data_IF_821143812723
#
_entry.id   IF_821143812723
#
_cell.length_a   1.000
_cell.length_b   1.000
_cell.length_c   1.000
_cell.angle_alpha   90.00
_cell.angle_beta   90.00
_cell.angle_gamma   90.00
#
_symmetry.space_group_name_H-M   'P 1'
#
loop_
_entity.id
_entity.type
_entity.pdbx_description
1 polymer ?
#
# COMPACT_ATOMS: atom_id res chain seq x y z
N UNK A 1 -6.33 45.40 -11.48
CA UNK A 1 -4.38 44.99 -11.29
C UNK A 1 -4.20 43.68 -12.36
N UNK A 2 -3.16 43.60 -13.47
CA UNK A 2 -3.00 43.25 -14.44
C UNK A 2 -2.53 42.26 -13.65
N UNK A 3 -2.76 40.82 -13.83
CA UNK A 3 -2.14 38.91 -13.90
C UNK A 3 -0.93 39.27 -14.41
N UNK A 4 0.09 39.71 -14.53
CA UNK A 4 1.30 39.18 -15.17
C UNK A 4 0.82 37.67 -15.42
N UNK A 5 1.12 37.71 -16.84
CA UNK A 5 0.55 35.99 -17.64
C UNK A 5 1.69 35.15 -17.40
N UNK A 6 1.83 34.31 -16.38
CA UNK A 6 2.70 33.28 -16.30
C UNK A 6 2.56 32.54 -17.72
N UNK A 7 4.16 32.68 -18.89
CA UNK A 7 3.95 32.29 -20.03
C UNK A 7 3.33 30.51 -19.85
N UNK A 8 1.87 29.58 -20.51
CA UNK A 8 1.76 28.14 -20.11
C UNK A 8 2.42 27.21 -20.39
N UNK A 9 3.50 27.48 -21.32
CA UNK A 9 4.69 26.94 -21.83
C UNK A 9 5.86 26.63 -20.78
N UNK A 10 6.24 27.74 -19.74
CA UNK A 10 7.27 27.82 -18.59
C UNK A 10 6.46 27.83 -17.54
N UNK A 11 4.86 27.14 -17.41
CA UNK A 11 4.34 27.04 -15.82
C UNK A 11 4.32 25.13 -16.47
N UNK A 12 4.03 25.08 -17.57
CA UNK A 12 3.63 23.52 -17.79
C UNK A 12 5.47 22.54 -17.35
N UNK A 13 6.39 23.37 -17.98
CA UNK A 13 8.47 22.66 -17.15
C UNK A 13 8.45 22.86 -15.74
N UNK A 14 8.18 24.55 -15.47
CA UNK A 14 8.19 23.98 -13.67
C UNK A 14 7.60 22.83 -12.94
N UNK A 15 6.53 22.60 -13.67
CA UNK A 15 5.55 21.27 -12.80
C UNK A 15 6.45 20.04 -13.03
N UNK A 16 6.93 20.12 -14.13
CA UNK A 16 7.81 18.29 -14.60
C UNK A 16 8.86 18.51 -13.31
N UNK A 17 9.56 19.95 -13.24
CA UNK A 17 10.60 19.95 -12.50
C UNK A 17 10.35 19.25 -11.05
N UNK A 18 9.12 19.93 -10.25
CA UNK A 18 8.78 19.23 -9.40
C UNK A 18 8.45 18.07 -9.68
N UNK A 19 7.91 17.60 -10.42
CA UNK A 19 7.49 15.92 -10.18
C UNK A 19 8.98 15.20 -10.63
N UNK A 20 9.52 15.69 -11.63
CA UNK A 20 11.43 14.96 -11.62
C UNK A 20 11.96 14.91 -10.39
N UNK A 21 12.00 16.00 -9.55
CA UNK A 21 12.78 16.33 -8.96
C UNK A 21 12.19 15.33 -7.14
N UNK A 22 11.21 15.23 -7.11
CA UNK A 22 9.96 14.72 -6.44
C UNK A 22 9.95 12.71 -6.75
N UNK A 23 10.55 12.61 -8.11
CA UNK A 23 10.58 11.04 -8.26
C UNK A 23 12.48 11.05 -8.19
N UNK A 24 13.00 11.08 -7.85
CA UNK A 24 14.85 11.12 -7.92
C UNK A 24 14.64 11.23 -6.63
N UNK A 25 13.92 12.35 -5.85
CA UNK A 25 13.99 11.85 -4.47
C UNK A 25 14.02 10.46 -3.84
N UNK A 26 12.64 10.06 -4.26
CA UNK A 26 11.94 8.77 -3.95
C UNK A 26 12.78 7.79 -4.26
N UNK A 27 13.68 7.78 -5.51
CA UNK A 27 14.33 6.71 -6.14
C UNK A 27 15.53 6.90 -5.05
N UNK A 28 16.14 7.86 -4.96
CA UNK A 28 17.77 7.75 -4.04
C UNK A 28 17.14 7.58 -2.50
N UNK A 29 15.88 7.75 -2.26
CA UNK A 29 15.80 7.56 -1.14
C UNK A 29 15.70 5.65 -0.73
N UNK A 30 15.19 5.16 -1.70
CA UNK A 30 15.07 3.60 -1.93
C UNK A 30 16.46 3.04 -2.09
N UNK A 31 17.47 3.82 -2.87
CA UNK A 31 18.28 3.50 -3.17
C UNK A 31 19.59 3.55 -1.80
N UNK A 32 19.52 4.29 -0.85
CA UNK A 32 20.06 4.58 0.41
C UNK A 32 19.38 3.21 1.35
N UNK A 33 18.09 2.78 1.06
CA UNK A 33 17.63 1.77 1.89
C UNK A 33 18.27 0.66 1.47
N UNK A 34 18.31 0.17 -0.42
CA UNK A 34 18.55 -0.92 -0.75
C UNK A 34 20.35 -0.79 -0.17
N UNK A 35 20.97 -0.33 -0.21
CA UNK A 35 22.98 0.04 0.77
C UNK A 35 22.82 -0.06 2.00
N UNK A 36 22.12 0.43 2.97
CA UNK A 36 22.20 1.02 4.24
C UNK A 36 21.68 -0.75 4.83
N UNK A 37 20.23 -0.49 4.25
CA UNK A 37 19.30 -1.56 5.52
C UNK A 37 19.84 -3.10 4.76
N UNK A 38 20.38 -4.12 5.75
CA UNK A 38 20.52 -5.59 5.66
C UNK A 38 19.23 -6.40 6.21
N UNK A 39 18.08 -5.86 6.49
CA UNK A 39 16.93 -6.61 6.76
C UNK A 39 15.93 -5.86 6.49
N UNK A 40 14.38 -6.53 5.71
CA UNK A 40 13.28 -5.90 5.99
C UNK A 40 12.10 -6.60 6.46
N UNK A 41 11.22 -6.00 7.14
CA UNK A 41 9.79 -6.84 7.70
C UNK A 41 9.54 -7.69 7.13
N UNK A 42 8.94 -8.65 7.34
CA UNK A 42 8.58 -10.21 6.99
C UNK A 42 9.40 -10.34 5.42
N UNK A 43 10.16 -9.78 5.22
CA UNK A 43 10.74 -10.29 3.63
C UNK A 43 11.37 -11.83 3.62
N UNK A 44 11.48 -12.27 4.89
CA UNK A 44 11.69 -13.89 5.08
C UNK A 44 10.85 -15.07 4.38
N UNK A 45 9.70 -14.02 4.88
CA UNK A 45 8.35 -15.25 4.85
C UNK A 45 7.69 -14.92 3.35
N UNK A 46 8.25 -13.63 2.74
CA UNK A 46 7.93 -13.26 1.26
C UNK A 46 8.90 -13.77 0.46
N UNK A 47 9.98 -14.05 0.86
CA UNK A 47 11.14 -14.92 -0.36
C UNK A 47 10.67 -16.13 0.12
N UNK A 48 10.56 -16.77 0.86
CA UNK A 48 10.13 -18.61 1.12
C UNK A 48 8.62 -18.44 0.20
N UNK A 49 7.79 -17.81 -0.16
CA UNK A 49 6.48 -17.65 -0.66
C UNK A 49 7.37 -17.58 -2.01
N UNK A 50 8.08 -17.18 -2.49
CA UNK A 50 8.63 -16.68 -4.07
C UNK A 50 9.45 -18.28 -4.49
N UNK A 51 10.26 -18.90 -3.50
CA UNK A 51 10.63 -20.20 -3.71
C UNK A 51 9.94 -21.38 -3.75
N UNK A 52 8.98 -21.16 -2.88
CA UNK A 52 7.93 -21.97 -2.92
C UNK A 52 7.38 -22.01 -4.39
N UNK A 53 7.05 -20.97 -5.37
CA UNK A 53 6.22 -20.58 -6.03
C UNK A 53 7.31 -21.00 -7.31
N UNK A 54 8.46 -20.61 -7.20
CA UNK A 54 9.65 -20.96 -8.11
C UNK A 54 9.77 -22.76 -8.27
N UNK A 55 9.69 -23.32 -7.27
CA UNK A 55 9.31 -25.05 -7.11
C UNK A 55 8.32 -25.26 -7.36
N UNK A 56 6.90 -24.85 -7.05
CA UNK A 56 5.65 -25.20 -8.08
C UNK A 56 5.09 -24.15 -7.70
N UNK A 57 4.83 -23.82 -9.41
CA UNK A 57 4.31 -22.34 -9.98
C UNK A 57 2.60 -22.87 -9.81
N UNK A 58 1.78 -22.36 -9.35
CA UNK A 58 0.41 -22.26 -9.24
C UNK A 58 -0.54 -20.77 -9.31
N UNK A 59 -1.24 -21.03 -9.97
CA UNK A 59 -2.47 -19.79 -9.23
C UNK A 59 -3.38 -19.92 -8.05
N UNK A 60 -2.93 -21.77 -8.27
CA UNK A 60 -4.30 -22.25 -6.87
C UNK A 60 -3.09 -22.86 -5.92
N UNK A 61 -2.25 -22.20 -5.74
CA UNK A 61 -1.04 -23.08 -4.65
C UNK A 61 -2.08 -23.42 -3.33
N UNK A 62 -1.25 -24.74 -2.72
CA UNK A 62 -1.34 -25.43 -1.92
C UNK A 62 -0.57 -24.64 -0.55
N UNK A 63 -1.74 -23.80 0.21
CA UNK A 63 -0.78 -23.24 0.97
C UNK A 63 -0.40 -24.38 2.39
N UNK A 64 -0.72 -25.47 2.77
CA UNK A 64 -0.77 -26.63 3.55
C UNK A 64 0.83 -27.57 3.29
N UNK A 65 1.37 -27.30 2.01
CA UNK A 65 2.28 -27.82 1.46
C UNK A 65 3.62 -26.53 1.24
N UNK A 66 3.13 -25.22 1.39
CA UNK A 66 4.30 -24.18 1.32
C UNK A 66 5.16 -24.38 3.06
N UNK A 67 6.09 -23.87 2.72
CA UNK A 67 7.30 -24.41 4.09
C UNK A 67 8.06 -22.87 4.32
N UNK A 68 8.52 -22.69 5.39
CA UNK A 68 9.61 -21.54 5.35
C UNK A 68 11.49 -21.87 4.82
N UNK A 69 12.00 -21.05 4.37
CA UNK A 69 13.11 -20.92 4.22
C UNK A 69 13.82 -19.67 4.99
N UNK A 70 14.61 -20.79 5.17
CA UNK A 70 15.73 -20.29 6.18
C UNK A 70 17.22 -19.40 5.51
N UNK A 71 17.86 -18.90 5.61
CA UNK A 71 19.17 -18.26 5.03
C UNK A 71 20.31 -19.29 5.72
N UNK A 72 20.95 -20.11 4.25
CA UNK A 72 21.63 -21.10 4.75
C UNK A 72 23.28 -20.80 3.96
N UNK A 73 23.37 -19.10 4.29
CA UNK A 73 24.92 -18.55 3.44
C UNK A 73 25.11 -18.05 2.20
N UNK A 74 25.80 -17.21 2.06
CA UNK A 74 25.80 -16.96 0.42
C UNK A 74 27.42 -17.94 -0.46
N UNK A 75 26.62 -17.77 -1.58
CA UNK A 75 27.60 -18.31 -2.86
C UNK A 75 27.65 -17.47 -4.24
N UNK A 76 28.40 -17.22 -4.81
CA UNK A 76 28.34 -16.70 -6.20
C UNK A 76 27.80 -15.36 -5.76
N UNK A 77 27.68 -14.62 -5.07
CA UNK A 77 26.61 -13.24 -4.52
C UNK A 77 25.07 -13.74 -4.34
N UNK A 78 24.82 -14.90 -4.34
CA UNK A 78 23.23 -15.93 -4.42
C UNK A 78 23.65 -15.74 -2.99
N UNK A 79 21.80 -15.16 -2.01
CA UNK A 79 21.92 -15.74 -0.73
C UNK A 79 21.33 -17.63 -0.83
N UNK A 80 21.56 -18.48 -0.46
CA UNK A 80 21.44 -19.90 0.04
C UNK A 80 20.20 -19.76 0.56
N UNK A 81 19.31 -20.74 0.05
CA UNK A 81 17.88 -20.25 1.34
C UNK A 81 18.11 -22.36 1.28
N UNK A 82 17.27 -23.01 2.56
CA UNK A 82 17.23 -24.27 3.19
C UNK A 82 15.67 -24.20 3.50
N UNK A 83 14.99 -25.76 3.01
CA UNK A 83 13.91 -25.69 3.59
C UNK A 83 14.35 -25.77 5.42
N UNK A 84 13.01 -24.70 5.73
CA UNK A 84 13.05 -25.65 7.93
C UNK A 84 12.01 -26.54 7.65
N UNK A 85 12.71 -27.30 8.29
CA UNK A 85 11.66 -28.51 8.31
C UNK A 85 11.02 -28.60 9.08
N UNK A 86 9.75 -29.08 9.06
CA UNK A 86 8.47 -29.11 9.94
C UNK A 86 7.71 -27.43 9.78
N UNK A 87 8.32 -26.61 8.70
CA UNK A 87 7.25 -25.43 9.05
C UNK A 87 6.56 -25.30 8.37
N UNK A 88 4.85 -24.43 8.47
CA UNK A 88 4.62 -24.12 7.44
C UNK A 88 4.46 -22.90 7.02
N UNK A 89 4.76 -21.96 6.19
CA UNK A 89 4.34 -20.68 5.76
C UNK A 89 2.99 -20.04 5.81
N UNK A 90 3.46 -18.95 6.96
CA UNK A 90 2.18 -17.96 7.16
C UNK A 90 1.30 -16.87 5.75
N UNK A 91 2.18 -16.93 5.14
CA UNK A 91 1.87 -16.18 3.98
C UNK A 91 0.89 -16.75 3.52
N UNK A 92 -0.50 -16.95 3.27
CA UNK A 92 -1.41 -17.13 2.28
C UNK A 92 -1.92 -16.18 1.76
N UNK A 93 -1.39 -14.90 1.52
CA UNK A 93 -1.88 -13.87 0.07
C UNK A 93 -2.07 -14.38 -1.36
N UNK A 94 -3.20 -14.04 -2.49
CA UNK A 94 -3.04 -14.29 -3.48
C UNK A 94 -1.27 -14.44 -4.27
N UNK A 95 -1.46 -15.38 -5.03
CA UNK A 95 0.12 -15.56 -5.59
C UNK A 95 0.39 -15.11 -6.70
N UNK A 96 0.12 -14.15 -7.55
CA UNK A 96 0.10 -13.58 -8.58
C UNK A 96 1.23 -12.54 -8.32
N UNK A 97 1.77 -11.91 -7.08
CA UNK A 97 2.97 -10.85 -7.52
C UNK A 97 3.99 -12.41 -6.87
N UNK A 98 3.97 -12.89 -5.98
CA UNK A 98 4.76 -14.27 -6.55
C UNK A 98 5.55 -14.76 -7.00
N UNK A 99 4.09 -15.42 -8.23
CA UNK A 99 4.74 -15.61 -9.25
C UNK A 99 5.33 -14.93 -10.21
N UNK A 100 5.14 -14.06 -10.65
CA UNK A 100 5.72 -12.68 -11.31
C UNK A 100 7.52 -12.63 -10.38
N UNK A 101 7.14 -12.71 -9.56
CA UNK A 101 8.75 -12.86 -8.40
C UNK A 101 10.02 -14.20 -8.97
N UNK A 102 9.02 -14.97 -8.97
CA UNK A 102 9.67 -16.46 -9.03
C UNK A 102 10.22 -16.13 -10.33
N UNK A 103 8.95 -16.30 -11.42
CA UNK A 103 9.51 -15.73 -12.96
C UNK A 103 10.68 -15.04 -13.64
N UNK A 104 10.50 -13.68 -12.62
CA UNK A 104 11.55 -12.53 -13.03
C UNK A 104 13.27 -12.59 -12.18
N UNK A 105 12.82 -12.95 -11.04
CA UNK A 105 13.76 -12.78 -9.52
C UNK A 105 15.07 -13.62 -9.71
N UNK A 106 15.05 -15.02 -10.52
CA UNK A 106 16.90 -15.34 -10.64
C UNK A 106 16.50 -16.72 -9.31
N UNK A 107 15.49 -17.47 -8.80
CA UNK A 107 15.47 -18.04 -8.17
C UNK A 107 15.82 -19.86 -8.93
N UNK A 108 16.97 -20.29 -8.48
CA UNK A 108 17.50 -21.57 -8.53
C UNK A 108 17.40 -22.38 -7.56
N UNK A 109 16.69 -23.35 -8.05
CA UNK A 109 16.75 -24.80 -7.65
C UNK A 109 18.06 -25.78 -7.44
N UNK A 110 19.17 -25.80 -7.00
CA UNK A 110 19.95 -26.66 -6.66
C UNK A 110 20.02 -28.39 -6.38
N UNK A 111 21.09 -29.18 -7.12
CA UNK A 111 20.58 -30.41 -7.16
C UNK A 111 20.68 -31.18 -5.66
N UNK A 112 21.15 -30.35 -4.69
CA UNK A 112 21.36 -30.53 -3.34
C UNK A 112 20.23 -29.91 -2.45
N UNK A 113 18.84 -29.63 -3.13
CA UNK A 113 17.67 -28.92 -2.39
C UNK A 113 17.78 -27.96 -2.37
N UNK A 114 19.01 -27.41 -2.03
CA UNK A 114 19.27 -25.47 -1.52
C UNK A 114 18.43 -25.10 -2.69
N UNK A 115 17.73 -23.89 -2.42
CA UNK A 115 17.54 -22.66 -3.41
C UNK A 115 19.10 -21.18 -3.29
N UNK A 116 19.26 -21.30 -4.36
CA UNK A 116 20.01 -20.08 -4.56
C UNK A 116 19.02 -18.47 -5.01
N UNK A 117 18.85 -17.66 -4.45
CA UNK A 117 18.82 -16.68 -4.77
C UNK A 117 18.80 -14.92 -5.15
N UNK A 118 19.31 -14.59 -5.96
CA UNK A 118 19.42 -12.76 -6.15
C UNK A 118 18.36 -11.83 -5.50
N UNK A 119 18.59 -12.19 -3.98
CA UNK A 119 17.77 -10.99 -3.37
C UNK A 119 17.65 -9.90 -3.79
N UNK A 120 18.91 -9.53 -4.08
CA UNK A 120 19.27 -8.00 -5.12
C UNK A 120 18.93 -7.95 -6.30
N UNK A 121 18.53 -8.78 -7.00
CA UNK A 121 17.35 -8.14 -8.03
C UNK A 121 16.01 -8.38 -7.67
N UNK A 122 15.39 -9.22 -6.62
CA UNK A 122 14.35 -8.98 -6.53
C UNK A 122 14.28 -8.00 -5.64
N UNK A 123 14.99 -7.44 -5.09
CA UNK A 123 14.60 -5.77 -4.14
C UNK A 123 14.73 -5.15 -5.96
N UNK A 124 15.80 -5.16 -6.42
CA UNK A 124 15.50 -3.96 -7.51
C UNK A 124 14.36 -3.95 -8.68
N UNK A 125 13.83 -5.24 -8.51
CA UNK A 125 12.47 -5.39 -9.31
C UNK A 125 11.19 -4.97 -8.68
N UNK A 126 11.50 -4.55 -7.19
CA UNK A 126 10.34 -4.08 -6.04
C UNK A 126 11.04 -2.51 -6.05
N UNK A 127 11.84 -2.51 -6.46
CA UNK A 127 12.44 -0.38 -6.73
C UNK A 127 11.56 -0.09 -8.05
N UNK A 128 11.57 -1.38 -8.83
CA UNK A 128 10.90 -0.52 -9.90
C UNK A 128 9.31 -0.74 -10.24
N UNK A 129 8.76 -1.52 -9.43
CA UNK A 129 7.41 -1.55 -9.16
C UNK A 129 7.09 -0.30 -8.45
N UNK A 130 7.67 -0.37 -7.52
CA UNK A 130 6.97 1.01 -6.51
C UNK A 130 7.37 2.45 -7.30
N UNK A 131 8.33 2.43 -8.02
CA UNK A 131 9.07 3.94 -8.69
C UNK A 131 7.57 4.11 -10.25
N UNK A 132 7.81 2.40 -10.52
CA UNK A 132 6.33 2.95 -11.89
C UNK A 132 4.95 3.37 -11.05
N UNK A 133 4.87 3.29 -9.61
CA UNK A 133 3.06 3.37 -9.07
C UNK A 133 3.49 4.95 -8.86
N UNK A 134 4.71 5.16 -8.54
CA UNK A 134 4.90 6.93 -8.63
C UNK A 134 5.26 8.04 -9.67
N UNK A 135 5.48 6.89 -10.18
CA UNK A 135 5.41 7.68 -11.75
C UNK A 135 4.08 7.85 -12.08
N UNK A 136 3.43 6.79 -12.55
CA UNK A 136 1.93 6.94 -12.74
C UNK A 136 1.19 7.95 -11.71
N UNK A 137 1.35 8.06 -10.82
CA UNK A 137 0.88 8.75 -9.35
C UNK A 137 1.03 10.37 -10.05
N UNK A 138 2.22 10.87 -10.18
CA UNK A 138 2.86 11.94 -10.81
C UNK A 138 2.59 12.08 -12.16
N UNK A 139 2.53 11.43 -12.95
CA UNK A 139 1.58 11.55 -14.39
C UNK A 139 -0.13 11.78 -14.30
N UNK A 140 -0.80 11.46 -13.37
CA UNK A 140 -2.11 11.95 -12.98
C UNK A 140 -2.20 12.70 -12.45
N UNK A 141 -1.20 13.27 -11.13
CA UNK A 141 -1.62 14.92 -10.63
C UNK A 141 -0.57 15.65 -11.72
N UNK A 142 -0.04 15.93 -12.82
CA UNK A 142 0.07 16.48 -14.15
C UNK A 142 -0.81 16.65 -14.62
N UNK A 143 -1.30 15.66 -15.23
CA UNK A 143 -2.62 15.53 -16.06
C UNK A 143 -3.92 16.00 -15.55
N UNK A 144 -4.38 15.68 -13.79
CA UNK A 144 -5.22 15.59 -13.95
C UNK A 144 -6.00 17.05 -12.79
N UNK A 145 -4.81 17.61 -12.13
CA UNK A 145 -4.37 18.53 -10.71
C UNK A 145 -4.81 19.87 -11.71
N UNK A 146 -6.24 20.46 -11.89
CA UNK A 146 -6.66 21.22 -12.35
C UNK A 146 -5.45 22.72 -12.07
N UNK A 147 -4.99 22.74 -10.28
CA UNK A 147 -4.68 23.81 -10.36
C UNK A 147 -3.26 23.93 -11.16
N UNK A 148 -2.82 25.52 -11.24
CA UNK A 148 -1.55 25.52 -11.77
C UNK A 148 -0.65 26.49 -10.85
N UNK A 149 -0.61 25.76 -9.71
CA UNK A 149 -0.02 26.51 -8.60
C UNK A 149 1.35 25.46 -8.13
N UNK A 150 2.46 25.81 -8.78
CA UNK A 150 3.74 24.82 -8.14
C UNK A 150 3.50 24.60 -6.76
N UNK A 151 3.10 25.20 -5.44
CA UNK A 151 2.72 24.51 -4.36
C UNK A 151 1.95 23.49 -4.18
N UNK A 152 0.85 23.20 -5.16
CA UNK A 152 -0.22 22.12 -4.98
C UNK A 152 0.46 20.67 -5.48
N UNK A 153 1.13 20.63 -6.90
CA UNK A 153 2.27 20.02 -7.07
C UNK A 153 3.16 19.65 -6.21
N UNK A 154 3.87 20.62 -5.81
CA UNK A 154 4.70 20.35 -4.55
C UNK A 154 4.07 19.31 -3.78
N UNK A 155 3.27 19.98 -3.03
CA UNK A 155 2.53 18.70 -2.16
C UNK A 155 2.17 17.80 -2.76
N UNK A 156 1.62 17.58 -3.23
CA UNK A 156 1.01 16.29 -3.94
C UNK A 156 1.95 15.25 -3.88
N UNK A 157 2.83 15.85 -5.13
CA UNK A 157 4.33 14.98 -5.43
C UNK A 157 5.17 14.50 -3.74
N UNK A 158 5.27 15.31 -3.03
CA UNK A 158 6.01 15.14 -1.78
C UNK A 158 4.95 14.86 -0.48
N UNK A 159 4.23 14.57 -0.95
CA UNK A 159 3.23 13.70 0.28
C UNK A 159 3.58 12.50 -0.26
N UNK A 160 3.66 11.89 -1.62
CA UNK A 160 3.90 10.42 -1.80
C UNK A 160 5.68 10.45 -1.53
N UNK A 161 6.44 11.14 -2.11
CA UNK A 161 7.82 10.67 -2.17
C UNK A 161 8.63 11.01 -0.77
N UNK A 162 7.71 11.59 0.15
CA UNK A 162 8.21 11.35 1.34
C UNK A 162 7.81 10.56 2.54
N UNK A 163 6.92 9.64 2.10
CA UNK A 163 6.29 8.61 3.22
C UNK A 163 7.62 7.76 2.97
N UNK A 164 8.05 7.70 4.20
CA UNK A 164 8.98 6.78 4.75
C UNK A 164 9.23 5.16 4.14
N UNK A 165 7.75 4.85 5.26
CA UNK A 165 7.38 3.20 4.94
C UNK A 165 7.68 3.03 3.61
N UNK A 166 6.87 3.90 2.89
CA UNK A 166 6.61 3.57 1.12
C UNK A 166 7.90 3.27 0.43
N UNK A 167 8.95 4.51 0.49
CA UNK A 167 10.37 4.27 0.32
C UNK A 167 11.13 2.43 0.61
N UNK A 168 10.66 2.43 2.16
CA UNK A 168 11.09 1.09 2.51
C UNK A 168 10.77 -0.22 1.85
N UNK A 169 9.49 -0.32 2.44
CA UNK A 169 9.18 -1.45 1.49
C UNK A 169 9.28 -1.23 -0.13
N UNK A 170 8.88 -0.33 -0.61
CA UNK A 170 9.81 -0.02 -1.89
C UNK A 170 10.62 -0.58 -2.55
N UNK A 171 11.33 -0.87 -1.50
CA UNK A 171 12.73 -1.43 -1.56
C UNK A 171 13.03 -3.18 -1.16
N UNK A 172 11.47 -3.63 -0.38
CA UNK A 172 11.94 -5.01 -0.02
C UNK A 172 11.40 -5.95 -1.12
N UNK A 173 11.54 -6.94 -0.97
CA UNK A 173 10.69 -7.84 -1.21
C UNK A 173 9.22 -8.32 -0.98
N UNK A 174 8.32 -7.51 -1.08
CA UNK A 174 6.87 -7.44 -0.84
C UNK A 174 6.17 -7.09 -1.69
N UNK A 175 4.97 -7.64 -1.10
CA UNK A 175 3.83 -7.79 -2.21
C UNK A 175 3.12 -6.06 -2.20
N UNK A 176 3.59 -5.53 -1.66
CA UNK A 176 2.60 -4.14 -1.27
C UNK A 176 2.78 -2.99 -2.48
N UNK A 177 4.06 -3.84 -3.08
CA UNK A 177 4.69 -3.01 -4.48
C UNK A 177 3.93 -3.22 -5.93
N UNK A 178 3.83 -4.56 -5.61
CA UNK A 178 2.55 -4.68 -6.87
C UNK A 178 1.39 -4.23 -6.64
N UNK A 179 0.80 -4.04 -5.24
CA UNK A 179 -0.67 -3.39 -4.80
C UNK A 179 -0.89 -2.24 -4.60
N UNK A 180 0.42 -1.52 -4.54
CA UNK A 180 0.37 0.46 -4.58
C UNK A 180 0.29 0.24 -6.29
N UNK A 181 1.02 -0.44 -7.20
CA UNK A 181 1.01 -0.13 -8.42
C UNK A 181 -0.33 -0.47 -9.29
N UNK A 182 -0.96 -1.57 -8.62
CA UNK A 182 -2.81 -1.58 -8.95
C UNK A 182 -3.31 -0.86 -8.64
N UNK A 183 -3.05 -0.48 -7.19
CA UNK A 183 -4.43 0.41 -7.08
C UNK A 183 -4.08 1.64 -7.77
N UNK A 184 -2.85 2.28 -7.96
CA UNK A 184 -2.68 3.53 -8.69
C UNK A 184 -3.46 3.22 -10.39
N UNK A 185 -3.25 2.49 -10.79
CA UNK A 185 -4.11 1.79 -11.85
C UNK A 185 -5.45 1.99 -12.02
N UNK A 186 -5.60 1.74 -10.99
CA UNK A 186 -7.61 1.12 -10.41
C UNK A 186 -7.94 2.85 -10.00
N UNK A 187 -7.09 3.90 -9.70
CA UNK A 187 -7.47 4.89 -9.31
C UNK A 187 -7.45 6.02 -10.80
N UNK A 188 -6.81 5.38 -11.66
CA UNK A 188 -6.51 6.30 -12.98
C UNK A 188 -7.95 5.98 -13.46
N UNK A 189 -8.82 5.02 -13.51
CA UNK A 189 -9.86 4.42 -14.17
C UNK A 189 -10.82 5.14 -13.13
N UNK A 190 -10.65 5.34 -11.85
CA UNK A 190 -12.08 6.25 -11.22
C UNK A 190 -11.71 7.37 -11.79
N UNK A 191 -10.86 8.00 -12.16
CA UNK A 191 -10.51 9.35 -11.93
C UNK A 191 -11.23 9.58 -13.74
N UNK A 192 -10.81 9.14 -14.68
CA UNK A 192 -11.71 9.17 -15.77
C UNK A 192 -12.96 8.66 -15.82
N UNK A 193 -13.20 7.80 -14.49
CA UNK A 193 -14.93 7.82 -14.58
C UNK A 193 -15.54 8.94 -14.09
N UNK A 194 -14.74 9.81 -12.76
CA UNK A 194 -15.02 11.01 -12.21
C UNK A 194 -15.47 12.13 -14.03
N UNK A 195 -14.37 11.96 -14.87
CA UNK A 195 -14.52 12.72 -15.76
C UNK A 195 -15.75 12.30 -16.70
N UNK A 196 -16.49 11.62 -16.35
CA UNK A 196 -17.55 10.65 -17.45
C UNK A 196 -17.00 10.30 -18.80
N UNK A 197 -16.07 9.89 -18.83
CA UNK A 197 -15.15 8.98 -19.68
C UNK A 197 -15.65 7.35 -19.48
N UNK A 198 -16.80 6.91 -19.87
CA UNK A 198 -17.47 5.34 -19.87
C UNK A 198 -16.98 4.92 -21.00
N UNK A 199 -15.54 5.36 -21.17
CA UNK A 199 -15.22 4.40 -22.30
C UNK A 199 -14.53 2.82 -22.34
N UNK A 200 -13.92 2.32 -22.75
CA UNK A 200 -13.06 0.78 -22.52
C UNK A 200 -12.02 0.80 -22.08
N UNK A 201 -11.31 2.15 -21.99
CA UNK A 201 -9.90 2.44 -21.07
C UNK A 201 -10.48 2.78 -19.81
N UNK A 202 -11.66 3.54 -19.59
CA UNK A 202 -11.79 3.59 -18.42
C UNK A 202 -11.93 2.01 -17.67
N UNK A 203 -12.81 1.27 -18.08
CA UNK A 203 -13.40 -0.41 -17.65
C UNK A 203 -12.02 -1.18 -17.57
N UNK A 204 -11.15 -0.65 -18.43
CA UNK A 204 -9.99 -1.86 -18.51
C UNK A 204 -8.77 -1.45 -17.47
N UNK A 205 -8.96 -0.25 -16.73
CA UNK A 205 -7.88 0.00 -15.64
C UNK A 205 -8.35 -0.21 -14.69
N UNK A 206 -10.09 0.39 -14.67
CA UNK A 206 -10.46 -0.65 -13.01
C UNK A 206 -10.75 -1.89 -12.92
N UNK A 207 -10.84 -2.46 -14.03
CA UNK A 207 -10.82 -4.09 -13.77
C UNK A 207 -9.22 -4.47 -14.14
N UNK A 208 -8.30 -4.11 -14.53
CA UNK A 208 -7.34 -4.83 -14.41
C UNK A 208 -6.40 -4.38 -13.07
N UNK A 209 -6.69 -3.19 -12.68
CA UNK A 209 -6.24 -2.77 -11.34
C UNK A 209 -6.76 -3.71 -10.11
N UNK A 210 -7.99 -3.71 -10.49
CA UNK A 210 -9.02 -4.43 -9.51
C UNK A 210 -8.30 -6.14 -9.22
N UNK A 211 -8.52 -6.37 -10.57
CA UNK A 211 -8.14 -7.80 -10.73
C UNK A 211 -5.84 -8.50 -10.01
N UNK A 212 -5.52 -7.52 -10.75
CA UNK A 212 -3.94 -7.33 -10.16
C UNK A 212 -3.48 -6.97 -8.39
N UNK A 213 -4.27 -6.23 -8.30
CA UNK A 213 -4.91 -5.89 -6.83
C UNK A 213 -4.98 -6.71 -5.84
N UNK A 214 -6.38 -7.22 -6.36
CA UNK A 214 -6.86 -8.35 -5.80
C UNK A 214 -5.63 -9.47 -6.01
N UNK A 215 -5.47 -10.22 -6.76
CA UNK A 215 -4.82 -11.65 -6.94
C UNK A 215 -3.52 -11.53 -6.35
N UNK A 216 -3.09 -9.94 -5.80
CA UNK A 216 -1.70 -9.90 -4.93
C UNK A 216 -1.65 -9.65 -3.63
N UNK A 217 -2.97 -9.16 -3.01
CA UNK A 217 -3.25 -8.04 -2.13
C UNK A 217 -4.78 -8.40 -1.73
N UNK A 218 -5.44 -9.07 -0.64
CA UNK A 218 -6.84 -8.65 -0.67
C UNK A 218 -7.36 -7.44 -0.09
N UNK A 219 -6.48 -6.69 1.01
CA UNK A 219 -6.90 -5.89 1.30
C UNK A 219 -6.46 -4.58 0.35
N UNK A 220 -6.11 -4.71 -0.87
CA UNK A 220 -6.58 -4.07 -2.00
C UNK A 220 -7.35 -4.07 -2.83
N UNK A 221 -7.96 -5.37 -2.85
CA UNK A 221 -9.39 -5.83 -3.40
C UNK A 221 -10.67 -5.23 -2.14
N UNK A 222 -10.44 -5.59 -0.95
CA UNK A 222 -11.12 -4.70 -0.43
C UNK A 222 -11.68 -3.06 -0.51
N UNK A 223 -9.93 -2.67 -0.64
CA UNK A 223 -10.38 -0.90 -0.67
C UNK A 223 -11.26 -0.49 -2.09
N UNK A 224 -10.71 -1.51 -3.10
CA UNK A 224 -11.23 -1.13 -4.18
C UNK A 224 -12.85 -1.40 -4.70
N UNK A 225 -13.42 -2.64 -4.21
CA UNK A 225 -14.68 -2.92 -4.03
C UNK A 225 -15.52 -1.88 -3.10
N UNK A 226 -14.63 -1.27 -2.23
CA UNK A 226 -15.47 -0.44 -1.22
C UNK A 226 -15.65 0.92 -2.16
N UNK A 227 -14.57 1.18 -2.62
CA UNK A 227 -14.83 2.54 -3.73
C UNK A 227 -15.52 2.30 -4.56
N UNK A 228 -15.44 1.37 -5.31
CA UNK A 228 -16.71 1.18 -6.19
C UNK A 228 -17.76 0.86 -6.18
N UNK A 229 -18.35 0.37 -4.89
CA UNK A 229 -19.80 0.17 -4.29
C UNK A 229 -20.21 1.66 -3.76
N UNK A 230 -19.46 2.33 -3.34
CA UNK A 230 -19.69 3.67 -2.41
C UNK A 230 -20.24 4.55 -4.04
N UNK A 231 -19.35 4.43 -5.44
CA UNK A 231 -19.76 5.14 -6.24
C UNK A 231 -21.06 4.46 -6.89
N UNK A 232 -21.23 3.46 -6.86
CA UNK A 232 -22.71 2.72 -7.35
C UNK A 232 -23.51 3.25 -6.34
N UNK A 233 -23.61 3.52 -5.32
CA UNK A 233 -24.33 3.81 -4.11
C UNK A 233 -24.59 5.29 -4.20
N UNK A 234 -23.61 6.19 -4.58
CA UNK A 234 -23.62 7.47 -4.94
C UNK A 234 -24.55 7.88 -6.53
N UNK A 235 -24.21 7.23 -7.03
CA UNK A 235 -24.64 7.47 -8.60
C UNK A 235 -26.36 7.15 -8.27
N UNK A 236 -26.74 6.02 -7.67
CA UNK A 236 -27.72 5.47 -7.53
C UNK A 236 -29.08 6.38 -6.80
N UNK A 237 -28.33 7.16 -5.51
CA UNK A 237 -28.82 7.95 -4.60
C UNK A 237 -29.12 9.43 -5.43
N UNK A 238 -28.18 10.16 -6.35
CA UNK A 238 -27.44 11.21 -6.95
C UNK A 238 -28.61 11.00 -8.37
N UNK A 239 -28.29 9.80 -9.09
CA UNK A 239 -28.86 10.36 -10.52
C UNK A 239 -29.75 9.58 -11.13
N UNK A 240 -30.16 8.21 -9.89
CA UNK A 240 -31.04 7.13 -10.17
C UNK A 240 -30.51 6.69 -10.90
N UNK A 241 -29.57 6.38 -11.63
CA UNK A 241 -28.65 5.50 -12.55
C UNK A 241 -28.32 4.68 -12.03
N UNK A 242 -27.80 3.40 -12.88
CA UNK A 242 -26.47 2.40 -12.76
C UNK A 242 -25.57 2.69 -13.20
N UNK A 243 -25.46 3.81 -14.26
CA UNK A 243 -24.19 3.99 -15.48
C UNK A 243 -23.00 3.00 -15.15
N UNK A 244 -22.33 2.83 -14.22
CA UNK A 244 -20.90 2.20 -14.25
C UNK A 244 -21.40 0.37 -14.88
N UNK A 245 -22.37 0.24 -14.16
CA UNK A 245 -23.27 -1.21 -14.75
C UNK A 245 -23.85 -1.23 -16.18
N UNK A 246 -24.87 0.08 -16.25
CA UNK A 246 -25.82 -0.50 -17.73
C UNK A 246 -24.80 0.13 -18.61
N UNK A 247 -23.20 0.18 -18.46
CA UNK A 247 -22.80 0.58 -20.06
C UNK A 247 -22.22 -0.85 -20.29
N UNK A 248 -22.32 -0.73 -21.52
CA UNK A 248 -21.41 -2.13 -22.55
C UNK A 248 -20.28 -2.59 -21.70
N UNK A 249 -19.52 -1.43 -21.99
CA UNK A 249 -17.60 -1.55 -21.21
C UNK A 249 -17.76 -1.92 -20.14
N UNK A 250 -18.79 -2.39 -19.34
CA UNK A 250 -18.85 -3.00 -17.90
C UNK A 250 -18.23 -4.35 -18.59
N UNK A 251 -18.48 -4.76 -19.01
CA UNK A 251 -18.15 -6.09 -19.93
C UNK A 251 -17.20 -6.75 -19.50
N UNK A 252 -15.81 -5.53 -19.67
CA UNK A 252 -14.62 -5.72 -19.58
C UNK A 252 -14.74 -5.97 -17.88
N UNK A 253 -14.67 -5.61 -17.15
CA UNK A 253 -14.67 -5.12 -15.47
C UNK A 253 -15.12 -6.61 -15.81
N UNK A 254 -16.49 -7.28 -15.63
CA UNK A 254 -17.20 -8.41 -15.52
C UNK A 254 -16.01 -10.01 -15.58
N UNK A 255 -15.11 -10.40 -16.43
CA UNK A 255 -14.21 -11.05 -16.26
C UNK A 255 -13.11 -11.30 -15.35
N UNK A 256 -12.85 -10.01 -14.81
CA UNK A 256 -12.04 -9.26 -13.72
C UNK A 256 -12.22 -9.60 -12.51
N UNK A 257 -13.52 -9.53 -12.04
CA UNK A 257 -14.38 -9.57 -10.87
C UNK A 257 -14.36 -11.37 -10.71
N UNK A 258 -14.91 -11.53 -11.81
CA UNK A 258 -15.49 -13.24 -11.61
C UNK A 258 -14.05 -14.53 -11.83
N UNK A 259 -13.19 -14.11 -12.01
CA UNK A 259 -11.42 -14.40 -12.06
C UNK A 259 -11.30 -14.41 -10.74
N UNK A 260 -11.21 -12.93 -9.70
CA UNK A 260 -11.00 -12.75 -8.51
C UNK A 260 -11.73 -13.43 -7.51
N UNK A 261 -13.16 -13.79 -7.99
CA UNK A 261 -14.46 -14.07 -6.99
C UNK A 261 -14.40 -16.06 -7.52
N UNK A 262 -13.75 -16.24 -8.21
CA UNK A 262 -13.90 -17.74 -8.69
C UNK A 262 -12.61 -18.35 -7.54
N UNK A 263 -11.10 -17.23 -7.69
CA UNK A 263 -10.23 -17.55 -6.94
C UNK A 263 -10.72 -17.83 -5.27
N UNK A 264 -11.19 -16.66 -4.69
CA UNK A 264 -11.64 -16.30 -3.35
C UNK A 264 -12.73 -17.65 -3.08
N UNK A 265 -13.43 -18.16 -4.03
CA UNK A 265 -14.16 -18.71 -3.38
C UNK A 265 -13.86 -20.40 -3.43
N UNK A 266 -12.72 -20.82 -4.50
CA UNK A 266 -11.94 -21.96 -4.08
C UNK A 266 -11.24 -21.68 -2.41
N UNK A 267 -10.36 -20.67 -2.38
CA UNK A 267 -9.64 -20.62 -1.08
C UNK A 267 -10.82 -21.10 0.06
N UNK A 268 -11.60 -20.47 -0.06
CA UNK A 268 -12.96 -20.19 0.97
C UNK A 268 -13.47 -21.90 1.35
N UNK A 269 -13.48 -22.45 0.02
CA UNK A 269 -13.90 -23.65 -0.21
C UNK A 269 -12.82 -25.08 0.16
N UNK A 270 -11.45 -24.67 0.33
CA UNK A 270 -10.39 -25.58 0.68
C UNK A 270 -10.23 -25.32 1.69
N UNK A 271 -9.43 -24.38 2.50
CA UNK A 271 -9.29 -23.99 3.94
C UNK A 271 -10.57 -23.20 4.96
N UNK A 272 -11.56 -22.86 4.55
CA UNK A 272 -12.39 -22.44 5.27
C UNK A 272 -12.60 -21.18 5.88
N UNK A 273 -11.59 -20.60 5.56
CA UNK A 273 -11.50 -18.87 5.29
C UNK A 273 -11.27 -18.18 3.91
N UNK A 274 -11.51 -16.82 4.17
CA UNK A 274 -11.28 -16.00 2.63
C UNK A 274 -9.96 -15.62 2.48
N UNK A 275 -9.35 -15.13 3.73
CA UNK A 275 -7.82 -15.65 3.71
C UNK A 275 -7.22 -16.41 5.29
N UNK A 276 -6.48 -17.95 4.80
CA UNK A 276 -6.50 -18.85 5.91
C UNK A 276 -5.18 -18.06 6.72
N UNK A 277 -5.41 -18.49 8.06
CA UNK A 277 -4.10 -18.24 8.66
C UNK A 277 -3.80 -19.68 8.87
N UNK A 278 -2.81 -20.02 9.84
CA UNK A 278 -1.51 -20.56 10.30
C UNK A 278 -2.85 -22.07 10.93
N UNK A 279 -3.81 -21.28 11.78
CA UNK A 279 -4.57 -21.90 12.63
C UNK A 279 -5.63 -22.93 11.64
N UNK A 280 -6.06 -22.26 10.21
CA UNK A 280 -6.92 -23.07 9.30
C UNK A 280 -5.96 -23.91 8.43
N UNK A 281 -4.69 -23.72 7.97
CA UNK A 281 -3.61 -24.75 7.60
C UNK A 281 -3.39 -25.89 8.44
N UNK A 282 -2.65 -25.70 9.77
CA UNK A 282 -2.62 -26.35 10.70
C UNK A 282 -2.95 -26.13 11.97
N UNK A 283 -3.96 -26.67 13.06
CA UNK A 283 -4.25 -26.23 13.88
C UNK A 283 -3.03 -26.48 15.33
N UNK A 284 -2.22 -28.09 14.98
CA UNK A 284 -1.61 -28.26 16.07
C UNK A 284 -0.52 -27.68 15.68
N UNK A 285 0.31 -27.49 14.40
CA UNK A 285 1.86 -26.67 13.78
C UNK A 285 0.98 -25.05 14.95
N UNK A 286 0.32 -24.76 14.37
CA UNK A 286 -0.30 -23.23 15.14
C UNK A 286 -0.35 -22.68 16.30
N UNK A 287 -0.60 -23.32 16.84
CA UNK A 287 0.00 -23.70 18.73
C UNK A 287 1.70 -24.09 18.71
N UNK A 288 1.98 -24.31 18.44
CA UNK A 288 3.89 -24.15 18.79
C UNK A 288 4.74 -22.63 18.31
N UNK A 289 3.79 -21.67 17.25
CA UNK A 289 4.26 -20.83 16.65
C UNK A 289 4.39 -19.78 17.69
N UNK A 290 4.82 -18.36 17.36
CA UNK A 290 5.05 -16.82 18.49
C UNK A 290 3.71 -16.60 17.58
N UNK A 291 2.70 -16.58 16.94
CA UNK A 291 1.38 -16.36 16.43
C UNK A 291 0.44 -16.68 17.72
N UNK A 292 0.93 -17.81 18.97
CA UNK A 292 -0.27 -18.43 19.26
C UNK A 292 0.07 -17.88 21.18
N UNK A 293 -0.26 -17.17 22.14
CA UNK A 293 -0.09 -17.03 23.19
C UNK A 293 -1.22 -17.70 24.07
N UNK A 294 -1.06 -19.07 24.98
CA UNK A 294 -1.49 -19.28 25.75
C UNK A 294 -2.82 -19.20 26.73
N UNK A 295 -3.85 -18.80 27.14
CA UNK A 295 -4.79 -18.40 27.86
C UNK A 295 -4.07 -17.47 28.80
N UNK A 296 -3.63 -18.29 30.04
CA UNK A 296 -2.75 -18.18 31.18
C UNK A 296 -1.79 -16.75 31.15
N UNK A 297 -1.44 -16.90 29.50
CA UNK A 297 0.01 -16.02 29.50
C UNK A 297 -0.85 -14.58 28.67
N UNK A 298 -2.01 -14.67 27.98
CA UNK A 298 -2.94 -13.32 27.57
C UNK A 298 -2.81 -12.24 28.34
N UNK A 299 -2.44 -11.16 28.07
CA UNK A 299 -2.91 -9.80 28.40
C UNK A 299 -4.42 -9.60 28.59
N UNK A 300 -4.96 -9.55 29.76
CA UNK A 300 -6.58 -8.61 29.31
C UNK A 300 -6.45 -7.65 28.99
N UNK A 301 -7.03 -7.43 27.49
CA UNK A 301 -7.46 -6.63 26.64
C UNK A 301 -8.86 -6.39 26.90
N UNK A 302 -8.83 -5.06 27.57
CA UNK A 302 -10.02 -4.07 27.33
C UNK A 302 -10.47 -3.63 25.59
N UNK A 303 -11.69 -3.14 25.72
CA UNK A 303 -11.44 -2.60 24.26
C UNK A 303 -11.14 -1.43 24.30
N UNK A 304 -10.71 -0.68 25.42
CA UNK A 304 -10.06 0.68 25.44
C UNK A 304 -8.50 0.69 25.04
N UNK A 305 -7.60 -0.71 25.65
CA UNK A 305 -6.38 -1.10 25.71
C UNK A 305 -6.11 -1.48 24.25
N UNK A 306 -7.19 -2.14 23.28
CA UNK A 306 -7.28 -2.32 22.25
C UNK A 306 -7.52 -1.31 21.33
N UNK A 307 -7.77 -0.40 21.44
CA UNK A 307 -7.85 1.17 20.66
C UNK A 307 -6.60 1.66 20.99
N UNK A 308 -6.10 2.20 21.74
CA UNK A 308 -4.72 2.53 22.42
C UNK A 308 -3.36 2.05 21.24
N UNK A 309 -3.58 0.28 21.48
CA UNK A 309 -2.32 -0.23 20.57
C UNK A 309 -2.94 -0.30 19.06
N UNK A 310 -3.95 -0.23 18.35
CA UNK A 310 -4.82 -0.31 17.19
C UNK A 310 -4.11 1.25 16.54
N UNK A 311 -3.90 2.35 17.72
CA UNK A 311 -3.65 3.44 17.20
C UNK A 311 -2.16 4.12 17.38
N UNK A 312 -1.69 3.20 18.00
CA UNK A 312 -0.07 3.35 17.99
C UNK A 312 0.12 2.34 16.79
N UNK A 313 0.13 1.14 16.92
CA UNK A 313 0.31 0.52 15.68
C UNK A 313 0.18 1.32 13.99
N UNK A 314 -0.66 2.19 13.86
CA UNK A 314 -1.54 2.79 12.86
C UNK A 314 -0.35 3.76 13.04
N UNK A 315 -0.01 4.55 13.97
CA UNK A 315 0.65 5.89 13.89
C UNK A 315 1.85 5.49 13.41
N UNK A 316 2.72 4.55 14.06
CA UNK A 316 4.12 4.49 13.88
C UNK A 316 4.53 3.63 12.42
N UNK A 317 3.31 2.63 11.92
CA UNK A 317 3.63 1.95 10.79
C UNK A 317 3.59 2.57 9.50
N UNK A 318 2.78 3.70 9.43
CA UNK A 318 2.39 4.83 8.60
C UNK A 318 3.62 5.47 8.08
N UNK A 319 4.44 6.46 9.22
CA UNK A 319 5.33 6.93 9.23
C UNK A 319 6.91 6.85 9.52
N UNK A 320 7.09 5.51 9.43
CA UNK A 320 8.01 5.01 9.86
C UNK A 320 8.76 4.65 8.87
N UNK A 321 10.59 4.28 9.35
CA UNK A 321 11.17 2.85 8.65
C UNK A 321 11.26 1.97 9.09
N UNK A 322 10.92 0.37 8.96
CA UNK A 322 10.57 -0.46 9.88
C UNK A 322 11.93 -1.55 9.51
N UNK A 323 13.08 -2.00 10.76
CA UNK A 323 14.01 -2.31 10.74
C UNK A 323 13.92 -3.68 11.66
N UNK A 324 14.87 -4.42 11.37
CA UNK A 324 14.97 -6.10 12.15
C UNK A 324 15.70 -5.74 13.45
N UNK A 325 16.22 -4.61 13.61
CA UNK A 325 16.62 -4.29 15.24
C UNK A 325 15.78 -3.70 15.86
N UNK A 326 15.61 -4.91 16.99
CA UNK A 326 14.34 -4.57 17.99
C UNK A 326 15.17 -2.96 19.00
N UNK A 327 16.00 -2.58 18.80
CA UNK A 327 16.69 -1.45 19.54
C UNK A 327 15.98 -0.16 18.35
N UNK A 328 16.62 -0.07 16.90
CA UNK A 328 15.80 0.73 16.02
C UNK A 328 14.63 0.51 16.30
N UNK A 329 13.38 -1.02 15.97
CA UNK A 329 12.47 -0.75 16.47
C UNK A 329 12.01 0.20 17.53
N UNK A 330 12.02 0.10 19.04
CA UNK A 330 11.69 0.79 19.92
C UNK A 330 12.32 2.18 19.69
N UNK A 331 13.41 2.51 18.99
CA UNK A 331 13.22 3.82 18.91
C UNK A 331 12.60 4.89 17.74
N UNK A 332 12.24 4.70 16.97
CA UNK A 332 11.27 4.86 16.03
C UNK A 332 9.83 5.27 15.95
N UNK A 333 9.86 5.98 17.68
CA UNK A 333 8.84 6.53 18.27
C UNK A 333 8.76 8.10 17.54
N UNK A 334 7.54 7.99 16.91
CA UNK A 334 7.32 9.12 15.70
C UNK A 334 6.81 10.07 16.52
N UNK A 335 6.99 10.72 17.54
CA UNK A 335 6.80 12.27 18.21
C UNK A 335 6.11 12.88 17.39
N UNK A 336 5.37 14.02 17.50
CA UNK A 336 4.73 14.78 17.08
C UNK A 336 5.08 14.95 15.04
N UNK A 337 6.43 14.84 14.99
CA UNK A 337 6.32 14.53 13.70
C UNK A 337 6.20 13.57 12.48
N UNK A 338 4.84 12.74 13.49
CA UNK A 338 4.40 11.54 12.78
C UNK A 338 2.83 11.87 12.39
N UNK A 339 2.26 12.88 13.25
CA UNK A 339 0.98 13.15 12.35
C UNK A 339 0.99 14.09 11.40
N UNK A 340 2.01 14.70 10.78
CA UNK A 340 2.11 15.43 10.03
C UNK A 340 1.74 14.30 8.63
N UNK A 341 2.20 12.92 8.50
CA UNK A 341 1.96 11.92 7.54
C UNK A 341 0.46 11.99 7.49
N UNK A 342 -0.58 12.22 8.23
CA UNK A 342 -1.58 11.73 8.45
C UNK A 342 -2.43 12.45 8.01
N UNK A 343 -2.01 14.08 7.66
CA UNK A 343 -2.42 15.18 7.29
C UNK A 343 -3.99 14.54 6.22
N UNK A 344 -3.03 14.05 5.01
CA UNK A 344 -3.92 13.40 3.89
C UNK A 344 -4.66 12.96 4.35
N UNK A 345 -4.73 11.93 4.69
CA UNK A 345 -6.22 10.85 5.65
C UNK A 345 -6.98 12.08 6.29
N UNK A 346 -6.81 12.80 7.44
CA UNK A 346 -7.81 13.67 7.94
C UNK A 346 -8.03 15.12 6.90
N UNK A 347 -7.09 15.50 5.97
CA UNK A 347 -8.18 16.71 4.53
C UNK A 347 -8.30 15.52 4.05
N UNK A 348 -8.87 14.18 3.23
CA UNK A 348 -9.55 13.52 2.65
C UNK A 348 -11.47 12.96 3.54
N UNK A 349 -10.66 12.36 4.85
CA UNK A 349 -11.96 12.93 5.62
C UNK A 349 -12.65 14.18 5.94
N UNK A 350 -12.26 14.55 5.90
CA UNK A 350 -12.74 16.10 6.20
C UNK A 350 -13.58 16.82 4.90
N UNK A 351 -12.89 16.45 3.39
CA UNK A 351 -13.49 16.97 2.16
C UNK A 351 -14.52 16.22 2.03
N UNK A 352 -14.71 14.70 2.28
CA UNK A 352 -15.71 13.98 2.21
C UNK A 352 -16.91 13.93 3.05
N UNK A 353 -16.70 14.76 4.56
CA UNK A 353 -18.02 15.64 5.43
C UNK A 353 -18.49 16.36 4.83
N UNK A 354 -17.77 17.36 4.43
CA UNK A 354 -18.08 18.76 3.45
C UNK A 354 -18.75 18.63 2.59
N UNK A 355 -18.32 17.28 1.93
CA UNK A 355 -19.24 17.26 0.85
C UNK A 355 -20.40 16.63 0.76
N UNK A 356 -20.68 16.02 1.73
CA UNK A 356 -22.25 15.14 2.48
C UNK A 356 -22.84 16.28 3.03
N UNK A 357 -22.50 17.07 3.71
CA UNK A 357 -22.84 18.66 4.37
C UNK A 357 -23.44 19.33 3.62
N UNK A 358 -22.36 19.84 2.09
CA UNK A 358 -22.51 20.76 1.54
C UNK A 358 -23.88 20.09 -0.03
N UNK A 359 -24.26 18.77 0.83
CA UNK A 359 -24.53 17.91 -1.05
C UNK A 359 -23.77 18.49 -2.18
N UNK A 360 -22.62 18.53 -2.38
CA UNK A 360 -21.58 18.71 -3.32
C UNK A 360 -21.42 17.21 -4.39
N UNK A 361 -21.45 17.51 -5.47
CA UNK A 361 -21.34 16.79 -6.62
C UNK A 361 -19.72 15.86 -6.58
N UNK A 362 -19.21 15.97 -5.83
CA UNK A 362 -17.88 14.94 -5.68
C UNK A 362 -18.44 13.86 -5.38
N UNK A 363 -17.15 12.56 -6.45
CA UNK A 363 -17.42 11.47 -6.81
C UNK A 363 -16.58 11.11 -6.06
N UNK A 364 -15.24 11.49 -5.45
CA UNK A 364 -13.98 10.68 -5.33
C UNK A 364 -13.86 10.61 -4.06
N UNK A 365 -14.19 11.93 -2.78
CA UNK A 365 -13.80 12.29 -1.45
C UNK A 365 -14.46 10.92 -0.61
N UNK A 366 -15.67 10.75 -1.04
CA UNK A 366 -16.40 9.85 0.10
C UNK A 366 -16.14 8.13 -0.29
N UNK A 367 -15.92 7.94 -1.21
CA UNK A 367 -15.33 7.01 -1.99
C UNK A 367 -13.75 6.22 -1.52
N UNK A 368 -12.76 7.42 -1.62
CA UNK A 368 -11.89 7.04 -1.02
C UNK A 368 -11.44 6.90 0.56
N UNK A 369 -12.26 7.95 0.95
CA UNK A 369 -12.44 7.76 2.63
C UNK A 369 -13.16 6.58 2.79
N UNK A 370 -14.13 6.07 2.13
CA UNK A 370 -14.81 4.67 2.72
C UNK A 370 -13.93 3.67 2.31
N UNK A 371 -13.25 3.32 1.03
CA UNK A 371 -12.21 2.40 0.92
C UNK A 371 -10.96 2.47 2.03
N UNK A 372 -11.08 4.01 2.09
CA UNK A 372 -9.30 3.73 3.62
C UNK A 372 -10.08 3.28 4.75
N UNK A 373 -10.93 4.09 5.41
CA UNK A 373 -11.59 3.68 6.48
C UNK A 373 -12.19 2.34 6.56
N UNK A 374 -12.80 1.76 6.01
CA UNK A 374 -13.65 1.00 5.69
C UNK A 374 -12.68 -0.74 5.60
N UNK A 375 -11.52 0.15 5.13
CA UNK A 375 -10.22 -1.81 4.65
C UNK A 375 -9.63 -1.24 6.17
N UNK A 376 -9.59 -0.41 6.66
CA UNK A 376 -9.07 -0.57 8.49
C UNK A 376 -9.76 -0.87 9.15
N UNK A 377 -11.09 -0.25 9.21
CA UNK A 377 -12.13 -1.43 10.43
C UNK A 377 -12.73 -2.22 10.26
N UNK A 378 -12.32 -3.19 8.75
CA UNK A 378 -12.58 -4.53 8.58
C UNK A 378 -11.28 -5.04 9.24
N UNK A 379 -9.91 -4.71 9.65
CA UNK A 379 -8.72 -5.50 10.24
C UNK A 379 -8.97 -4.79 11.57
N UNK A 380 -9.34 -3.41 12.29
CA UNK A 380 -9.99 -3.54 13.40
C UNK A 380 -10.55 -4.76 13.58
N UNK A 381 -11.59 -5.16 13.01
CA UNK A 381 -12.61 -6.24 13.68
C UNK A 381 -11.88 -7.32 13.47
N UNK A 382 -11.21 -7.87 12.74
CA UNK A 382 -10.60 -8.87 12.55
C UNK A 382 -9.48 -9.39 13.34
N UNK A 383 -8.46 -8.24 13.86
CA UNK A 383 -7.87 -8.69 14.71
C UNK A 383 -8.92 -8.64 16.12
N UNK A 384 -9.49 -7.64 16.81
CA UNK A 384 -10.20 -7.93 17.90
C UNK A 384 -10.98 -9.16 17.98
N UNK A 385 -11.50 -9.68 16.54
CA UNK A 385 -12.42 -11.05 17.05
C UNK A 385 -11.10 -12.25 17.01
N UNK A 386 -9.92 -11.98 16.50
CA UNK A 386 -9.15 -13.61 16.36
C UNK A 386 -8.00 -13.44 17.86
N UNK A 387 -8.29 -12.22 18.08
CA UNK A 387 -7.00 -12.19 19.68
C UNK A 387 -7.52 -13.26 20.49
N UNK A 388 -8.92 -13.48 20.78
CA UNK A 388 -9.53 -14.43 21.85
C UNK A 388 -9.09 -16.10 21.76
N UNK A 389 -8.44 -16.55 19.67
CA UNK A 389 -8.24 -17.49 19.63
C UNK A 389 -6.24 -17.58 19.80
N UNK A 390 -6.03 -16.60 19.40
CA UNK A 390 -4.37 -16.66 19.09
C UNK A 390 -3.50 -15.78 20.35
N UNK A 391 -4.72 -15.22 21.04
CA UNK A 391 -3.81 -14.12 21.74
C UNK A 391 -2.50 -12.79 21.61
N UNK A 392 -2.35 -12.87 19.93
CA UNK A 392 -1.43 -12.26 19.17
C UNK A 392 -2.49 -11.16 18.63
N UNK A 393 -1.61 -9.92 18.34
CA UNK A 393 -1.91 -8.57 17.76
C UNK A 393 -1.66 -8.00 16.58
N UNK A 394 -0.96 -8.80 15.73
CA UNK A 394 -0.55 -9.14 14.64
C UNK A 394 -0.83 -7.63 13.57
N UNK A 395 -1.68 -7.62 13.43
CA UNK A 395 -2.10 -6.59 11.84
C UNK A 395 -2.62 -5.49 12.46
N UNK A 396 -1.65 -4.68 13.52
CA UNK A 396 -2.24 -3.21 13.57
C UNK A 396 -1.07 -2.55 12.81
N UNK A 397 -1.52 -2.57 11.45
CA UNK A 397 -0.13 -2.06 10.82
C UNK A 397 -0.81 -0.95 9.90
N UNK A 398 -0.55 0.08 9.67
CA UNK A 398 -1.31 1.37 8.45
C UNK A 398 -0.45 0.95 7.14
N UNK A 399 0.56 0.06 7.32
CA UNK A 399 1.71 -0.09 6.36
C UNK A 399 0.85 -0.81 4.89
N UNK A 400 -0.79 -1.55 5.47
CA UNK A 400 -1.87 -2.57 4.73
C UNK A 400 -2.56 -1.11 3.67
N UNK A 401 -2.25 0.08 3.92
CA UNK A 401 -3.18 0.99 3.34
C UNK A 401 -2.49 2.05 2.76
N UNK A 402 -0.51 2.00 2.36
CA UNK A 402 0.09 2.40 1.42
C UNK A 402 -0.46 2.89 0.17
N UNK A 403 -0.93 2.02 -0.41
CA UNK A 403 -1.32 2.08 -1.87
C UNK A 403 -2.47 3.24 -1.84
N UNK A 404 -3.29 3.50 -0.51
CA UNK A 404 -4.15 4.86 -0.72
C UNK A 404 -3.57 6.17 -0.30
N UNK A 405 -1.93 6.25 -0.80
CA UNK A 405 -1.45 7.39 -0.59
C UNK A 405 -1.84 8.38 -1.35
N UNK A 406 -1.55 7.50 -2.90
CA UNK A 406 -1.63 8.62 -4.19
C UNK A 406 -3.37 9.32 -4.72
N UNK A 407 -4.51 8.44 -3.93
CA UNK A 407 -5.95 8.89 -4.01
C UNK A 407 -6.04 10.12 -2.79
N UNK A 408 -5.31 9.70 -1.69
CA UNK A 408 -5.76 10.54 -0.49
C UNK A 408 -5.00 12.01 -0.89
N UNK A 409 -3.84 11.95 -1.24
CA UNK A 409 -2.69 13.16 -1.67
C UNK A 409 -3.39 13.99 -2.94
N UNK A 410 -4.64 13.12 -3.57
CA UNK A 410 -4.92 13.61 -4.88
C UNK A 410 -6.31 14.02 -4.32
N UNK A 411 -6.97 13.68 -2.85
CA UNK A 411 -7.79 14.79 -3.04
C UNK A 411 -7.45 15.59 -1.97
N UNK A 412 -6.80 15.42 -1.05
CA UNK A 412 -6.27 16.50 -0.21
C UNK A 412 -5.87 17.61 -1.36
N UNK A 413 -5.37 17.59 -2.38
CA UNK A 413 -5.11 19.14 -3.10
C UNK A 413 -5.65 19.31 -4.52
N UNK A 414 -6.78 18.66 -4.52
CA UNK A 414 -7.84 18.65 -5.56
C UNK A 414 -9.29 19.50 -4.66
N UNK A 415 -9.45 19.20 -3.59
CA UNK A 415 -10.82 19.38 -2.81
C UNK A 415 -10.46 20.23 -1.63
N UNK A 416 -9.29 20.36 -1.09
CA UNK A 416 -9.25 21.50 0.10
C UNK A 416 -8.74 22.47 -0.50
N UNK A 417 -8.13 23.65 -1.50
CA UNK A 417 -7.69 24.80 -1.80
C UNK A 417 -9.07 25.42 -2.13
N UNK A 418 -9.97 24.73 -2.32
CA UNK A 418 -10.95 25.61 -3.28
C UNK A 418 -12.45 26.44 -1.72
N UNK A 419 -11.81 25.21 -0.68
CA UNK A 419 -12.72 25.87 0.59
C UNK A 419 -11.80 27.07 1.49
N UNK A 420 -10.60 27.75 0.87
CA UNK A 420 -9.33 28.19 1.64
C UNK A 420 -9.81 29.10 0.69
N UNK A 421 -10.12 29.33 -0.18
CA UNK A 421 -10.44 31.17 -1.29
C UNK A 421 -10.15 32.12 -0.67
N UNK A 422 -10.92 32.64 0.25
CA UNK A 422 -10.99 33.88 1.41
C UNK A 422 -9.79 33.99 1.84
N UNK A 423 -8.87 32.65 2.67
CA UNK A 423 -7.69 33.08 3.80
C UNK A 423 -6.69 32.27 2.88
N UNK A 424 -6.27 32.82 1.54
CA UNK A 424 -5.16 32.60 0.51
C UNK A 424 -3.95 32.24 0.67
N UNK A 425 -3.67 33.75 2.16
CA UNK A 425 -2.05 33.62 2.12
C UNK A 425 -2.12 32.65 3.26
N UNK A 426 -2.95 32.62 4.39
CA UNK A 426 -2.51 31.70 5.77
C UNK A 426 -2.61 29.80 5.03
N UNK A 427 -3.33 29.66 4.34
CA UNK A 427 -3.50 28.65 3.61
C UNK A 427 -2.17 28.29 2.59
N UNK A 428 -1.22 29.26 1.95
CA UNK A 428 -0.48 28.70 1.32
C UNK A 428 0.73 28.90 2.90
N UNK A 429 1.29 29.29 3.62
CA UNK A 429 1.61 29.27 4.95
C UNK A 429 1.31 28.21 5.06
N UNK A 430 0.45 28.04 5.72
CA UNK A 430 0.17 26.12 6.20
C UNK A 430 1.13 25.27 5.51
N UNK A 431 0.59 25.11 3.87
CA UNK A 431 1.14 24.35 3.00
C UNK A 431 2.55 24.38 2.66
N UNK A 432 3.38 25.57 2.51
CA UNK A 432 4.61 25.49 2.59
C UNK A 432 5.31 25.17 3.64
N UNK A 433 4.65 25.25 5.26
CA UNK A 433 5.22 25.01 6.88
C UNK A 433 5.32 22.94 6.47
N UNK A 434 4.29 22.53 5.90
CA UNK A 434 3.56 21.18 5.65
C UNK A 434 4.64 20.19 4.84
N UNK A 435 4.88 21.16 3.82
CA UNK A 435 5.72 20.59 2.70
C UNK A 435 7.11 20.44 3.45
N UNK A 436 7.67 21.56 4.26
CA UNK A 436 9.01 21.26 4.78
C UNK A 436 9.18 20.74 5.80
N UNK A 437 8.06 20.27 6.60
CA UNK A 437 7.91 19.32 7.83
C UNK A 437 7.70 17.89 7.49
N UNK A 438 7.59 17.70 6.09
CA UNK A 438 7.78 16.48 5.41
C UNK A 438 8.92 15.93 5.24
N UNK A 439 9.59 17.37 4.19
CA UNK A 439 10.77 16.60 3.92
C UNK A 439 12.23 16.97 4.50
N UNK A 440 11.87 17.71 5.60
CA UNK A 440 13.00 17.74 6.86
C UNK A 440 12.72 16.74 7.94
N UNK A 441 11.33 16.17 8.29
CA UNK A 441 11.21 14.78 8.95
C UNK A 441 11.83 13.46 7.96
N UNK A 442 11.39 13.44 6.68
CA UNK A 442 11.77 12.31 6.19
C UNK A 442 13.70 12.17 5.98
N UNK A 443 14.16 13.28 5.36
CA UNK A 443 15.47 13.70 5.52
C UNK A 443 15.84 13.57 6.97
N UNK A 444 15.52 14.00 7.82
CA UNK A 444 16.07 13.78 9.43
C UNK A 444 15.81 12.27 9.83
N UNK A 445 14.58 11.50 9.62
CA UNK A 445 14.57 9.59 9.27
C UNK A 445 15.30 9.26 8.92
N UNK A 446 15.32 9.27 7.50
CA UNK A 446 16.70 8.78 6.61
C UNK A 446 18.01 8.52 6.89
N UNK A 447 18.52 10.29 7.29
CA UNK A 447 19.65 9.81 8.01
C UNK A 447 19.72 9.16 9.53
N UNK A 448 18.81 9.35 10.41
CA UNK A 448 19.43 9.15 12.07
C UNK A 448 19.26 7.42 11.41
N UNK A 449 18.24 6.79 11.10
CA UNK A 449 18.11 5.42 10.89
C UNK A 449 18.23 4.30 9.93
N UNK A 450 18.45 5.55 8.76
CA UNK A 450 19.41 4.23 7.47
C UNK A 450 20.64 4.87 7.33
N UNK A 451 21.26 5.94 6.92
CA UNK A 451 22.73 6.25 6.54
C UNK A 451 23.94 6.29 8.14
N UNK A 452 23.18 7.17 9.04
CA UNK A 452 23.75 6.78 10.77
C UNK A 452 24.12 5.63 11.23
N UNK A 453 23.37 4.87 11.50
CA UNK A 453 23.59 3.12 11.49
C UNK A 453 24.56 2.21 10.80
N UNK A 454 24.63 2.48 9.47
CA UNK A 454 25.37 1.76 8.60
C UNK A 454 26.50 2.77 8.26
N UNK A 455 26.94 3.71 9.40
CA UNK A 455 28.64 4.23 8.85
C UNK A 455 29.20 3.76 10.46
N UNK A 456 28.67 3.79 11.43
CA UNK A 456 28.92 3.23 12.79
C UNK A 456 29.09 1.81 12.75
#
# INVERSE_FOLDING_TARGET
>A
METHGVDPRKAGRSLLWIYGAALLYFVLKQCCCLAFLRGFADEGSHLSYVINMARFPSLLPDFRAMTFYNDAGMQDGLTLYRVYEGTISNMTHPPLYYLLMAFLGGVRILPDGLCAVDVTRLRVLNMALSASAVLLAYYLGYTRIKSRSPLTHALYAFAIATLPMLAYLGTSVNNDNLAFLALVIFFAGLLRYEEDRLDWRTYTLIGLGFLVGGMTKLTTALMCLLMLGTILVLDIIRTKSLRLVMNRAFLIILPCILLFLAYEIWVRRTYGSWQPSLYNLDPEYFYKTEFYTPPEKRLPLTLGMYVRRFAEGMGHTWSSFYGESPTLNAQMHNGVFGIVYWIPVLLTVFAAIYGLVRKNRDRLALPVTVGFLGAMAYHFYSNWSGYPISGYLGACQARYYLAMIVPLAYIMCTRIPPLFERRKTIARALAVLLLAAWIAGDGAKLLIYVALPALA
#
